data_IF_536704605373
#
_entry.id   IF_536704605373
#
_cell.length_a   1.000
_cell.length_b   1.000
_cell.length_c   1.000
_cell.angle_alpha   90.00
_cell.angle_beta   90.00
_cell.angle_gamma   90.00
#
_symmetry.space_group_name_H-M   'P 1'
#
loop_
_entity.id
_entity.type
_entity.pdbx_description
1 polymer ?
#
# COMPACT_ATOMS: atom_id res chain seq x y z
N UNK A 1 0.05 42.17 17.19
CA UNK A 1 -1.35 40.80 17.36
C UNK A 1 -1.91 40.98 15.59
N UNK A 2 -1.98 39.80 14.95
CA UNK A 2 -2.62 39.73 14.12
C UNK A 2 -1.05 39.42 12.65
N UNK A 3 -0.18 38.65 12.89
CA UNK A 3 -0.11 38.04 11.59
C UNK A 3 0.45 36.49 11.89
N UNK A 4 -0.51 35.41 12.33
CA UNK A 4 0.07 34.48 12.48
C UNK A 4 -1.22 33.49 12.14
N UNK A 5 -1.87 33.68 10.76
CA UNK A 5 -2.99 32.54 9.71
C UNK A 5 -2.62 32.75 8.72
N UNK A 6 -1.64 32.04 7.89
CA UNK A 6 -2.14 31.93 6.45
C UNK A 6 -0.82 30.54 5.85
N UNK A 7 -0.44 29.64 6.78
CA UNK A 7 0.28 28.22 6.61
C UNK A 7 -1.03 27.40 6.39
N UNK A 8 -1.60 27.24 5.65
CA UNK A 8 -2.20 26.61 5.16
C UNK A 8 -1.25 25.61 4.13
N UNK A 9 -0.83 24.38 4.17
CA UNK A 9 -0.35 23.49 3.39
C UNK A 9 -1.26 22.84 2.82
N UNK A 10 -1.14 23.26 1.70
CA UNK A 10 -1.36 22.99 0.24
C UNK A 10 -1.44 21.34 0.65
N UNK A 11 -2.01 20.45 0.54
CA UNK A 11 -2.30 19.13 0.20
C UNK A 11 -2.17 18.99 -0.61
N UNK A 12 -1.06 18.74 -1.62
CA UNK A 12 -0.52 18.09 -2.63
C UNK A 12 -1.05 17.07 -3.02
N UNK A 13 -2.39 16.72 -3.63
CA UNK A 13 -2.58 15.48 -3.92
C UNK A 13 -1.53 14.43 -3.86
N UNK A 14 -1.53 13.29 -3.92
CA UNK A 14 -0.74 12.66 -4.38
C UNK A 14 -1.26 12.34 -5.55
N UNK A 15 -0.71 11.97 -6.86
CA UNK A 15 -1.32 11.32 -8.13
C UNK A 15 -1.50 9.80 -7.89
N UNK A 16 -3.17 9.16 -7.72
CA UNK A 16 -4.00 8.22 -8.26
C UNK A 16 -2.48 7.68 -9.04
N UNK A 17 -2.47 6.31 -8.48
CA UNK A 17 -2.23 4.94 -9.42
C UNK A 17 -3.32 4.73 -10.50
N UNK A 18 -3.29 4.95 -11.71
CA UNK A 18 -4.22 4.85 -12.67
C UNK A 18 -3.66 3.67 -12.85
N UNK A 19 -3.07 2.69 -13.35
CA UNK A 19 -2.85 1.55 -13.51
C UNK A 19 -3.72 0.42 -12.60
N UNK A 20 -3.44 0.57 -11.50
CA UNK A 20 -4.43 0.15 -10.57
C UNK A 20 -5.69 0.14 -10.40
N UNK A 21 -6.26 1.56 -11.08
CA UNK A 21 -7.73 2.02 -11.02
C UNK A 21 -8.09 1.12 -12.72
N UNK A 22 -7.47 1.56 -13.23
CA UNK A 22 -7.66 0.80 -14.77
C UNK A 22 -7.41 -0.86 -14.66
N UNK A 23 -6.57 -1.58 -13.92
CA UNK A 23 -6.97 -2.84 -13.98
C UNK A 23 -8.23 -3.37 -13.17
N UNK A 24 -8.56 -2.61 -12.15
CA UNK A 24 -9.79 -3.02 -11.09
C UNK A 24 -10.83 -2.52 -12.10
N UNK A 25 -11.15 -1.67 -13.19
CA UNK A 25 -12.16 -1.23 -13.50
C UNK A 25 -12.31 -2.32 -14.87
N UNK A 26 -11.08 -2.36 -15.73
CA UNK A 26 -11.25 -4.05 -16.59
C UNK A 26 -11.74 -5.12 -16.07
N UNK A 27 -11.37 -5.48 -15.12
CA UNK A 27 -11.87 -6.85 -14.02
C UNK A 27 -13.11 -6.66 -14.21
N UNK A 28 -13.36 -5.77 -13.20
CA UNK A 28 -15.14 -5.40 -13.46
C UNK A 28 -15.90 -5.37 -14.43
N UNK A 29 -15.48 -4.56 -15.12
CA UNK A 29 -16.00 -4.80 -16.96
C UNK A 29 -16.15 -5.92 -17.73
N UNK A 30 -15.24 -6.92 -17.43
CA UNK A 30 -14.96 -7.78 -18.01
C UNK A 30 -16.12 -8.64 -17.50
N UNK A 31 -16.66 -9.15 -16.07
CA UNK A 31 -17.81 -9.96 -14.98
C UNK A 31 -18.84 -9.06 -15.31
N UNK A 32 -19.15 -7.92 -15.72
CA UNK A 32 -19.95 -7.50 -15.90
C UNK A 32 -20.55 -7.86 -17.32
N UNK A 33 -19.65 -7.64 -18.72
CA UNK A 33 -19.75 -7.88 -19.77
C UNK A 33 -20.53 -9.29 -19.52
N UNK A 34 -19.98 -10.46 -18.96
CA UNK A 34 -20.21 -11.34 -19.27
C UNK A 34 -22.03 -11.81 -18.22
N UNK A 35 -22.00 -10.93 -17.83
CA UNK A 35 -23.21 -11.05 -17.31
C UNK A 35 -23.89 -10.88 -17.88
N UNK A 36 -24.16 -9.38 -18.48
CA UNK A 36 -24.90 -8.50 -19.17
C UNK A 36 -25.37 -9.76 -20.46
N UNK A 37 -23.85 -10.29 -20.77
CA UNK A 37 -24.22 -11.32 -22.29
C UNK A 37 -25.13 -12.42 -21.99
N UNK A 38 -25.31 -12.84 -20.75
CA UNK A 38 -25.62 -14.61 -20.46
C UNK A 38 -27.06 -14.52 -19.80
N UNK A 39 -27.75 -12.73 -19.64
CA UNK A 39 -29.28 -12.80 -19.52
C UNK A 39 -29.66 -11.46 -18.27
N UNK A 40 -30.29 -11.89 -17.42
CA UNK A 40 -30.48 -10.33 -16.80
C UNK A 40 -29.92 -10.76 -15.66
N UNK A 41 -29.12 -9.40 -14.63
CA UNK A 41 -28.29 -9.05 -13.94
C UNK A 41 -28.99 -9.64 -12.15
N UNK A 42 -30.60 -9.66 -12.35
CA UNK A 42 -31.30 -10.00 -11.08
C UNK A 42 -31.13 -11.82 -10.93
N UNK A 43 -30.57 -12.13 -11.74
CA UNK A 43 -30.34 -13.81 -11.87
C UNK A 43 -28.96 -14.10 -10.99
N UNK A 44 -27.86 -13.22 -11.25
CA UNK A 44 -26.76 -13.10 -10.00
C UNK A 44 -26.94 -12.00 -8.86
N UNK A 45 -27.93 -12.16 -8.66
CA UNK A 45 -27.98 -10.92 -7.14
C UNK A 45 -29.10 -12.22 -6.10
N UNK A 46 -27.88 -12.87 -5.20
CA UNK A 46 -28.55 -13.95 -4.10
C UNK A 46 -28.14 -12.94 -2.89
N UNK A 47 -28.90 -12.49 -1.28
CA UNK A 47 -28.80 -12.45 -0.70
C UNK A 47 -28.38 -12.94 0.37
N UNK A 48 -28.37 -14.45 0.50
CA UNK A 48 -27.78 -15.49 0.97
C UNK A 48 -26.70 -16.02 1.25
N UNK A 49 -26.07 -15.94 -0.47
CA UNK A 49 -24.59 -16.11 -0.91
C UNK A 49 -23.71 -15.22 -0.33
N UNK A 50 -24.54 -13.93 -0.76
CA UNK A 50 -23.51 -12.72 0.08
C UNK A 50 -23.79 -12.65 1.49
N UNK A 51 -24.52 -13.04 2.18
CA UNK A 51 -24.31 -13.11 3.82
C UNK A 51 -23.29 -14.33 3.87
N UNK A 52 -22.96 -15.15 3.41
CA UNK A 52 -22.05 -16.05 3.72
C UNK A 52 -21.24 -16.01 3.72
N UNK A 53 -20.83 -15.20 2.48
CA UNK A 53 -19.06 -14.32 1.81
C UNK A 53 -18.72 -13.20 2.57
N UNK A 54 -19.52 -12.59 3.10
CA UNK A 54 -19.55 -11.50 3.54
C UNK A 54 -19.14 -11.10 5.06
N UNK A 55 -20.29 -11.75 5.24
CA UNK A 55 -20.35 -12.42 7.13
C UNK A 55 -19.40 -13.42 7.29
N UNK A 56 -19.01 -14.53 6.47
CA UNK A 56 -18.03 -15.13 6.72
C UNK A 56 -16.81 -14.88 6.84
N UNK A 57 -16.44 -14.33 5.49
CA UNK A 57 -15.13 -13.65 5.57
C UNK A 57 -14.63 -12.58 6.64
N UNK A 58 -15.68 -11.86 7.21
CA UNK A 58 -15.66 -10.72 8.12
C UNK A 58 -15.42 -11.18 9.49
N UNK A 59 -15.97 -12.46 9.95
CA UNK A 59 -15.84 -13.29 11.03
C UNK A 59 -14.80 -13.63 10.92
N UNK A 60 -14.30 -14.14 10.06
CA UNK A 60 -12.82 -14.74 10.23
C UNK A 60 -11.70 -13.95 10.01
N UNK A 61 -11.68 -12.92 9.69
CA UNK A 61 -10.68 -11.30 9.79
C UNK A 61 -10.87 -11.18 11.40
N UNK A 62 -12.16 -11.31 11.73
CA UNK A 62 -12.51 -10.48 13.32
C UNK A 62 -11.62 -11.70 14.30
N UNK A 63 -11.58 -12.84 13.81
CA UNK A 63 -10.97 -14.28 14.65
C UNK A 63 -8.98 -14.12 14.24
N UNK A 64 -8.81 -13.28 13.52
CA UNK A 64 -7.95 -13.30 13.28
C UNK A 64 -7.00 -11.80 13.61
N UNK A 65 -7.52 -10.51 13.23
CA UNK A 65 -7.18 -9.29 14.03
C UNK A 65 -8.26 -8.72 15.24
N UNK A 66 -7.65 -7.76 15.74
CA UNK A 66 -8.41 -6.91 16.53
C UNK A 66 -8.83 -6.24 15.54
N UNK A 67 -10.51 -5.73 16.15
CA UNK A 67 -11.32 -4.62 15.61
C UNK A 67 -10.80 -3.70 15.19
N UNK A 68 -9.78 -3.08 15.87
CA UNK A 68 -8.77 -1.92 16.03
C UNK A 68 -8.22 -1.86 14.90
N UNK A 69 -7.39 -2.80 14.45
CA UNK A 69 -6.34 -2.90 13.73
C UNK A 69 -7.25 -3.18 12.20
N UNK A 70 -8.43 -3.62 11.84
CA UNK A 70 -9.15 -3.75 10.98
C UNK A 70 -9.32 -2.41 10.38
N UNK A 71 -10.17 -1.51 11.44
CA UNK A 71 -10.90 -0.05 11.18
C UNK A 71 -9.71 0.94 10.68
N UNK A 72 -8.80 0.75 11.63
CA UNK A 72 -7.47 1.27 10.62
C UNK A 72 -6.83 1.13 9.46
N UNK A 73 -6.37 -0.53 9.72
CA UNK A 73 -5.78 -1.05 8.42
C UNK A 73 -6.56 -1.07 7.11
N UNK A 74 -7.99 -1.30 6.75
CA UNK A 74 -8.62 -1.28 5.51
C UNK A 74 -8.45 -0.05 5.05
N UNK A 75 -9.04 1.30 5.30
CA UNK A 75 -8.42 2.62 5.25
C UNK A 75 -7.34 3.02 4.87
N UNK A 76 -6.43 2.64 5.66
CA UNK A 76 -4.89 2.84 5.42
C UNK A 76 -4.58 2.01 4.17
N UNK A 77 -4.61 0.72 3.93
CA UNK A 77 -4.73 -0.12 2.81
C UNK A 77 -5.11 0.84 1.36
N UNK A 78 -6.51 1.07 1.47
CA UNK A 78 -7.24 1.71 0.40
C UNK A 78 -6.18 2.98 0.06
N UNK A 79 -5.91 3.28 0.66
CA UNK A 79 -5.07 4.95 0.76
C UNK A 79 -4.02 4.67 0.22
N UNK A 80 -2.90 3.78 0.49
CA UNK A 80 -1.39 3.27 -0.42
C UNK A 80 -1.64 3.13 -1.52
N UNK A 81 -2.97 1.67 -1.83
CA UNK A 81 -3.17 0.95 -3.01
C UNK A 81 -3.14 2.06 -3.93
N UNK A 82 -3.80 2.43 -3.64
CA UNK A 82 -4.19 4.01 -4.70
C UNK A 82 -3.18 5.27 -4.88
N UNK A 83 -2.44 5.53 -4.02
CA UNK A 83 -1.20 6.11 -4.32
C UNK A 83 -0.41 6.23 -4.27
N UNK A 84 0.15 6.80 -5.73
CA UNK A 84 1.70 6.64 -5.71
C UNK A 84 2.51 7.59 -5.57
N UNK A 85 3.67 6.94 -5.33
CA UNK A 85 5.15 7.86 -5.02
C UNK A 85 5.01 9.23 -5.58
N UNK A 86 5.60 10.18 -4.95
CA UNK A 86 6.18 11.47 -5.04
C UNK A 86 7.50 11.23 -6.12
N UNK A 87 8.43 10.24 -5.37
CA UNK A 87 10.13 10.43 -5.65
C UNK A 87 10.57 9.18 -5.69
N UNK A 88 11.47 8.67 -7.08
CA UNK A 88 12.14 7.68 -7.11
C UNK A 88 13.02 7.90 -6.57
N UNK A 89 14.11 6.18 -5.78
CA UNK A 89 15.29 6.53 -5.33
C UNK A 89 16.22 7.25 -5.66
N UNK A 90 16.27 7.03 -6.90
CA UNK A 90 17.24 8.09 -7.76
C UNK A 90 17.16 9.56 -7.28
N UNK A 91 15.82 10.15 -7.28
CA UNK A 91 15.21 11.13 -6.99
C UNK A 91 16.27 11.88 -5.83
N UNK A 92 15.55 10.70 -4.79
CA UNK A 92 15.90 10.91 -3.40
C UNK A 92 17.76 10.69 -2.87
N UNK A 93 18.28 9.90 -4.14
CA UNK A 93 19.62 10.07 -4.14
C UNK A 93 19.94 11.56 -4.34
N UNK A 94 19.60 12.03 -5.57
CA UNK A 94 19.88 13.34 -6.01
C UNK A 94 19.85 14.98 -5.10
N UNK A 95 18.69 14.43 -4.59
CA UNK A 95 18.42 15.41 -3.04
C UNK A 95 19.46 15.44 -2.23
N UNK A 96 19.44 14.22 -1.79
CA UNK A 96 20.04 13.93 -0.66
C UNK A 96 21.83 14.77 -1.10
N UNK A 97 22.35 14.28 -2.47
CA UNK A 97 23.46 14.84 -2.67
C UNK A 97 23.12 16.00 -2.69
N UNK A 98 22.68 16.90 -2.99
CA UNK A 98 22.05 18.27 -3.24
C UNK A 98 22.42 19.00 -1.53
N UNK A 99 21.80 18.50 -1.10
CA UNK A 99 21.48 18.81 0.71
C UNK A 99 22.68 18.42 1.49
N UNK A 100 23.61 17.48 1.18
CA UNK A 100 25.30 17.46 1.49
C UNK A 100 26.01 18.98 1.15
N UNK A 101 25.73 18.66 -0.20
CA UNK A 101 26.38 20.15 -1.02
C UNK A 101 26.20 21.89 -0.09
N UNK A 102 24.42 21.74 0.10
CA UNK A 102 24.18 23.36 1.15
C UNK A 102 25.39 22.73 2.36
N UNK A 103 24.85 21.14 3.29
CA UNK A 103 25.34 21.56 4.63
C UNK A 103 26.60 21.36 4.80
N UNK A 104 27.71 21.25 3.80
CA UNK A 104 28.99 21.48 3.54
C UNK A 104 29.47 22.48 3.29
N UNK A 105 28.86 23.55 2.69
CA UNK A 105 28.83 25.15 2.36
C UNK A 105 29.04 25.82 3.41
N UNK A 106 27.35 25.57 3.58
CA UNK A 106 27.05 26.73 5.12
C UNK A 106 26.58 26.11 6.30
N UNK A 107 27.11 24.99 6.67
CA UNK A 107 26.38 24.07 7.86
C UNK A 107 25.43 23.59 8.21
N UNK A 108 25.41 23.22 9.00
CA UNK A 108 23.69 22.30 9.45
C UNK A 108 22.79 23.17 9.35
N UNK A 109 22.96 24.14 9.75
CA UNK A 109 21.99 25.78 10.43
C UNK A 109 21.30 26.23 8.80
N UNK A 110 22.43 25.72 7.62
CA UNK A 110 22.20 26.07 6.35
C UNK A 110 20.90 24.97 5.71
N UNK A 111 20.69 24.07 6.05
CA UNK A 111 19.62 23.28 5.79
C UNK A 111 18.41 23.34 5.77
N UNK A 112 17.97 24.10 7.26
CA UNK A 112 17.04 24.83 7.83
C UNK A 112 16.09 25.50 6.54
N UNK A 113 16.80 26.21 5.47
CA UNK A 113 16.36 26.94 4.30
C UNK A 113 15.79 26.11 3.93
N UNK A 114 16.10 24.87 3.02
CA UNK A 114 16.02 24.06 2.63
C UNK A 114 14.36 23.61 2.05
N UNK A 115 13.83 23.33 1.05
CA UNK A 115 12.68 22.54 0.83
C UNK A 115 12.87 21.48 0.57
N UNK A 116 12.11 20.62 1.54
CA UNK A 116 12.57 18.68 1.03
C UNK A 116 11.59 18.25 0.68
N UNK A 117 11.15 17.63 -0.61
CA UNK A 117 9.79 17.16 -0.68
C UNK A 117 9.38 16.21 -0.58
N UNK A 118 10.18 15.07 0.07
CA UNK A 118 9.96 13.95 1.14
C UNK A 118 9.72 13.98 2.70
N UNK A 119 8.60 13.98 3.53
CA UNK A 119 8.37 14.28 5.15
C UNK A 119 9.05 13.29 5.90
N UNK A 120 9.71 12.03 5.27
CA UNK A 120 10.48 11.50 6.32
C UNK A 120 12.19 11.87 6.19
N UNK A 121 12.43 12.57 4.79
CA UNK A 121 14.33 13.35 4.75
C UNK A 121 13.75 14.20 5.28
N UNK A 122 12.33 15.11 5.03
CA UNK A 122 12.19 16.48 6.11
C UNK A 122 12.46 16.53 7.28
N UNK A 123 12.02 15.85 8.19
CA UNK A 123 12.30 15.03 9.39
C UNK A 123 13.41 14.86 9.56
N UNK A 124 14.19 14.19 9.03
CA UNK A 124 15.65 13.91 9.36
C UNK A 124 17.09 15.21 9.26
N UNK A 125 16.95 15.78 7.81
CA UNK A 125 17.08 16.79 7.71
C UNK A 125 16.90 17.93 9.05
N UNK A 126 15.71 18.21 9.40
CA UNK A 126 15.57 18.72 10.68
C UNK A 126 16.52 18.35 11.87
N UNK A 127 16.24 17.46 12.12
CA UNK A 127 17.12 16.94 13.47
C UNK A 127 18.58 16.98 12.98
N UNK A 128 19.31 17.10 12.35
CA UNK A 128 20.42 17.40 11.42
C UNK A 128 20.98 19.50 11.73
N UNK A 129 19.69 19.90 11.35
CA UNK A 129 19.48 21.17 11.25
C UNK A 129 19.53 21.53 12.74
N UNK A 130 18.49 20.94 13.54
CA UNK A 130 19.02 21.61 15.09
C UNK A 130 19.90 20.89 15.98
N UNK A 131 21.22 20.34 15.34
CA UNK A 131 22.33 19.74 15.80
C UNK A 131 22.18 18.33 16.76
N UNK A 132 20.59 17.87 16.71
CA UNK A 132 20.80 16.73 17.55
C UNK A 132 22.05 15.49 17.21
N UNK A 133 22.23 14.60 18.30
CA UNK A 133 22.95 13.48 18.46
C UNK A 133 23.04 12.47 17.42
N UNK A 134 23.95 11.86 16.96
CA UNK A 134 23.70 10.88 15.79
C UNK A 134 23.29 9.93 15.81
N UNK A 135 23.71 9.10 17.39
CA UNK A 135 22.75 8.32 17.69
C UNK A 135 21.47 8.39 18.08
N UNK A 136 20.76 9.43 18.18
CA UNK A 136 19.59 10.24 18.63
C UNK A 136 18.69 9.97 16.87
N UNK A 137 19.49 10.57 16.10
CA UNK A 137 18.49 10.83 14.40
C UNK A 137 18.62 9.01 14.25
N UNK A 138 19.41 8.33 14.58
CA UNK A 138 19.49 7.20 14.05
C UNK A 138 18.45 6.28 14.72
N UNK A 139 18.36 6.35 15.63
CA UNK A 139 17.35 5.78 16.54
C UNK A 139 15.61 6.46 16.46
N UNK A 140 15.75 7.48 16.26
CA UNK A 140 13.90 8.16 15.68
C UNK A 140 14.02 7.93 14.64
N UNK A 141 14.82 8.18 13.75
CA UNK A 141 14.33 7.84 12.28
C UNK A 141 13.96 6.08 11.97
N UNK A 142 14.64 5.56 12.84
CA UNK A 142 14.96 3.91 12.93
C UNK A 142 13.04 3.26 13.20
N UNK A 143 12.83 4.07 14.32
CA UNK A 143 11.58 3.60 14.92
C UNK A 143 10.35 4.46 14.66
N UNK A 144 10.54 5.44 13.61
CA UNK A 144 9.87 5.98 12.59
C UNK A 144 9.65 4.76 11.21
N UNK A 145 10.39 4.75 10.77
CA UNK A 145 10.25 3.36 10.19
C UNK A 145 9.55 2.05 10.15
N UNK A 146 10.12 1.95 11.42
CA UNK A 146 9.63 0.79 12.10
C UNK A 146 7.84 0.36 11.98
N UNK A 147 7.51 1.58 13.05
CA UNK A 147 6.26 2.08 13.06
C UNK A 147 5.67 1.97 11.94
N UNK A 148 5.97 2.48 11.11
CA UNK A 148 5.30 2.68 9.64
C UNK A 148 5.02 1.44 8.58
N UNK A 149 5.98 0.74 8.59
CA UNK A 149 6.34 -0.51 7.87
C UNK A 149 5.08 -1.29 8.68
N UNK A 150 5.21 -1.52 10.09
CA UNK A 150 4.48 -2.45 10.62
C UNK A 150 3.00 -1.73 10.49
N UNK A 151 2.79 -0.88 10.35
CA UNK A 151 1.43 -0.50 9.88
C UNK A 151 0.49 -0.60 8.35
N UNK A 152 1.74 -0.67 7.55
CA UNK A 152 1.35 -1.18 6.17
C UNK A 152 1.29 -2.30 5.89
N UNK A 153 2.02 -3.11 6.88
CA UNK A 153 2.02 -4.56 6.83
C UNK A 153 0.91 -5.23 7.33
N UNK A 154 0.62 -4.61 9.00
CA UNK A 154 -0.55 -5.08 9.15
C UNK A 154 -2.05 -4.72 7.76
N UNK A 155 -2.56 -3.58 7.15
CA UNK A 155 -3.18 -3.83 5.63
C UNK A 155 -3.03 -4.70 5.53
N UNK A 156 -1.49 -4.50 5.02
CA UNK A 156 -1.70 -5.85 3.76
C UNK A 156 -2.08 -7.30 4.73
N UNK A 157 -1.81 -7.37 5.51
CA UNK A 157 -2.08 -8.68 6.15
C UNK A 157 -3.63 -9.44 5.98
N UNK A 158 -4.24 -7.64 6.47
CA UNK A 158 -5.88 -7.69 6.62
C UNK A 158 -6.27 -8.13 5.09
N UNK A 159 -6.02 -7.10 4.26
CA UNK A 159 -6.76 -7.81 2.56
C UNK A 159 -5.82 -9.06 2.57
N UNK A 160 -5.10 -9.55 2.67
CA UNK A 160 -4.78 -10.42 2.53
C UNK A 160 -5.26 -11.97 2.94
N UNK A 161 -5.76 -11.84 3.86
CA UNK A 161 -6.60 -12.78 4.75
C UNK A 161 -7.95 -12.45 4.31
N UNK A 162 -8.76 -11.49 3.46
CA UNK A 162 -10.01 -11.85 3.35
C UNK A 162 -10.31 -12.52 2.30
N UNK A 163 -8.85 -12.05 1.27
CA UNK A 163 -8.63 -12.98 -0.23
C UNK A 163 -8.67 -14.49 0.36
N UNK A 164 -7.78 -14.63 1.33
CA UNK A 164 -8.08 -16.24 1.47
C UNK A 164 -9.20 -16.78 1.57
N UNK A 165 -9.90 -15.73 2.37
CA UNK A 165 -11.17 -16.48 3.09
C UNK A 165 -12.17 -16.48 2.23
N UNK A 166 -12.29 -15.50 1.64
CA UNK A 166 -13.51 -15.19 0.85
C UNK A 166 -14.13 -16.73 0.00
N UNK A 167 -12.85 -17.47 -0.69
CA UNK A 167 -13.37 -18.31 -1.88
C UNK A 167 -13.42 -19.82 -0.82
N UNK A 168 -12.83 -19.89 0.20
CA UNK A 168 -13.37 -20.73 1.42
C UNK A 168 -15.01 -21.03 1.66
N UNK A 169 -15.25 -19.25 2.01
CA UNK A 169 -16.77 -19.01 2.11
C UNK A 169 -17.60 -19.60 1.04
N UNK A 170 -17.02 -19.13 -0.03
CA UNK A 170 -17.45 -19.87 -1.11
C UNK A 170 -17.99 -21.58 -1.61
N UNK A 171 -16.79 -22.25 -0.90
CA UNK A 171 -17.33 -23.57 -1.12
C UNK A 171 -18.35 -23.95 0.29
N UNK A 172 -18.44 -23.52 1.17
CA UNK A 172 -18.81 -23.49 2.48
C UNK A 172 -20.19 -22.97 2.14
N UNK A 173 -20.73 -21.92 1.15
CA UNK A 173 -22.51 -21.43 0.62
C UNK A 173 -22.36 -22.35 -0.71
N UNK A 174 -21.53 -23.01 -0.91
CA UNK A 174 -22.09 -24.48 -2.11
C UNK A 174 -22.15 -25.55 -1.21
N UNK A 175 -21.81 -26.13 -0.53
CA UNK A 175 -22.17 -27.08 0.25
C UNK A 175 -23.40 -26.95 1.09
N UNK A 176 -23.63 -25.86 1.58
CA UNK A 176 -24.73 -25.22 2.03
C UNK A 176 -26.15 -25.48 0.65
N UNK A 177 -25.97 -24.47 -0.14
CA UNK A 177 -27.14 -25.34 -0.90
C UNK A 177 -27.09 -26.53 -1.72
N UNK A 178 -26.07 -27.26 -2.01
CA UNK A 178 -26.20 -28.21 -2.02
C UNK A 178 -26.82 -29.04 -1.27
N UNK A 179 -26.49 -29.06 0.19
CA UNK A 179 -27.67 -29.98 1.54
C UNK A 179 -29.06 -29.31 1.20
N UNK A 180 -29.48 -28.12 0.98
CA UNK A 180 -30.44 -27.64 0.81
C UNK A 180 -31.31 -28.14 -0.50
N UNK A 181 -30.75 -28.32 -1.31
CA UNK A 181 -31.48 -29.24 -2.63
C UNK A 181 -31.48 -30.72 -2.20
N UNK A 182 -30.88 -30.89 -1.56
CA UNK A 182 -30.54 -32.25 -1.12
C UNK A 182 -32.33 -32.64 -0.48
N UNK A 183 -32.06 -31.93 0.44
CA UNK A 183 -33.39 -31.58 1.43
C UNK A 183 -34.40 -31.71 0.87
N UNK A 184 -34.98 -31.00 -0.23
CA UNK A 184 -36.17 -30.82 -1.23
C UNK A 184 -36.49 -31.56 -2.34
N UNK A 185 -35.64 -32.71 -2.43
CA UNK A 185 -35.31 -33.24 -3.79
C UNK A 185 -36.35 -33.91 -4.10
N UNK A 186 -37.95 -33.35 -3.46
CA UNK A 186 -39.32 -34.16 -4.14
C UNK A 186 -39.63 -32.93 -4.79
N UNK A 187 -39.26 -32.05 -4.74
CA UNK A 187 -40.36 -30.45 -4.83
C UNK A 187 -39.07 -29.85 -6.28
N UNK A 188 -39.40 -30.55 -7.59
CA UNK A 188 -38.07 -30.19 -8.50
C UNK A 188 -38.13 -28.14 -8.52
N UNK A 189 -39.17 -27.55 -7.76
CA UNK A 189 -39.19 -26.27 -8.47
C UNK A 189 -38.01 -25.59 -7.39
N UNK A 190 -37.45 -25.80 -6.64
CA UNK A 190 -36.94 -25.43 -5.27
C UNK A 190 -35.46 -26.02 -5.52
N UNK A 191 -34.86 -27.41 -6.27
CA UNK A 191 -33.84 -27.88 -7.07
C UNK A 191 -33.10 -26.37 -7.68
N UNK A 192 -33.32 -25.73 -8.43
CA UNK A 192 -32.91 -24.72 -9.37
C UNK A 192 -32.35 -23.15 -8.16
N UNK A 193 -33.41 -22.73 -7.90
CA UNK A 193 -32.76 -21.86 -6.80
C UNK A 193 -32.06 -22.46 -5.85
N UNK A 194 -31.76 -23.13 -5.17
CA UNK A 194 -30.90 -23.53 -4.33
C UNK A 194 -29.44 -23.81 -4.88
N UNK A 195 -29.61 -24.61 -6.53
CA UNK A 195 -28.31 -24.56 -6.97
C UNK A 195 -27.93 -23.56 -7.56
N UNK A 196 -28.58 -22.54 -7.60
CA UNK A 196 -27.99 -20.78 -8.26
C UNK A 196 -27.30 -20.28 -7.45
N UNK A 197 -27.93 -20.24 -5.86
CA UNK A 197 -27.28 -20.04 -4.27
C UNK A 197 -26.08 -20.35 -4.28
N UNK A 198 -25.70 -21.96 -4.36
CA UNK A 198 -24.53 -23.02 -4.37
C UNK A 198 -23.61 -22.19 -5.24
N UNK A 199 -23.89 -21.74 -6.75
CA UNK A 199 -23.06 -21.55 -7.84
C UNK A 199 -22.50 -19.78 -7.36
N UNK A 200 -23.80 -19.05 -7.12
CA UNK A 200 -23.45 -18.05 -7.13
C UNK A 200 -22.65 -17.30 -5.82
N UNK A 201 -22.23 -18.35 -4.63
CA UNK A 201 -21.60 -18.82 -3.11
C UNK A 201 -20.41 -18.77 -3.89
N UNK A 202 -20.05 -19.27 -4.71
CA UNK A 202 -18.86 -19.32 -5.12
C UNK A 202 -17.95 -18.47 -6.83
N UNK A 203 -19.14 -18.19 -7.12
CA UNK A 203 -19.09 -16.73 -7.75
C UNK A 203 -18.40 -15.96 -7.29
N UNK A 204 -19.13 -15.36 -6.45
CA UNK A 204 -18.74 -13.91 -5.27
C UNK A 204 -17.49 -14.28 -4.52
N UNK A 205 -17.39 -15.05 -3.82
CA UNK A 205 -16.49 -15.56 -3.36
C UNK A 205 -14.75 -15.43 -4.26
N UNK A 206 -14.82 -15.68 -4.89
CA UNK A 206 -13.69 -15.72 -6.34
C UNK A 206 -13.37 -14.04 -6.77
N UNK A 207 -14.52 -13.01 -7.21
CA UNK A 207 -14.35 -12.21 -7.57
C UNK A 207 -13.97 -11.38 -6.07
N UNK A 208 -14.81 -11.24 -5.41
CA UNK A 208 -13.92 -10.12 -3.86
C UNK A 208 -12.70 -11.25 -3.64
N UNK A 209 -11.74 -12.34 -3.77
CA UNK A 209 -10.66 -12.40 -3.89
C UNK A 209 -9.70 -12.24 -4.63
N UNK A 210 -9.85 -12.28 -5.58
CA UNK A 210 -8.69 -12.11 -7.10
C UNK A 210 -9.21 -10.84 -7.61
N UNK A 211 -10.68 -10.30 -7.61
CA UNK A 211 -10.61 -8.74 -8.43
C UNK A 211 -10.16 -7.78 -7.15
N UNK A 212 -10.46 -8.21 -5.97
CA UNK A 212 -10.34 -6.68 -5.05
C UNK A 212 -9.33 -7.10 -4.21
N UNK A 213 -9.35 -7.93 -3.21
CA UNK A 213 -8.84 -8.70 -2.13
C UNK A 213 -7.48 -8.87 -2.19
N UNK A 214 -6.70 -9.46 -3.25
CA UNK A 214 -5.52 -10.24 -3.57
C UNK A 214 -4.80 -9.30 -4.11
N UNK A 215 -5.13 -8.83 -5.14
CA UNK A 215 -4.19 -7.80 -5.75
C UNK A 215 -3.81 -6.30 -5.13
N UNK A 216 -4.69 -5.66 -4.01
CA UNK A 216 -5.01 -4.47 -3.12
C UNK A 216 -3.64 -5.32 -2.25
N UNK A 217 -3.53 -6.73 -1.89
CA UNK A 217 -2.55 -6.67 -1.06
C UNK A 217 -1.17 -7.21 -1.20
N UNK A 218 -1.27 -7.50 -2.61
CA UNK A 218 0.10 -8.04 -3.72
C UNK A 218 0.59 -6.40 -3.61
N UNK A 219 -0.18 -5.25 -4.36
CA UNK A 219 0.42 -3.81 -4.34
C UNK A 219 0.80 -3.83 -2.81
N UNK A 220 0.60 -3.65 -2.06
CA UNK A 220 0.68 -3.15 -0.12
C UNK A 220 1.93 -3.75 -0.37
N UNK A 221 1.91 -5.21 -0.41
CA UNK A 221 3.47 -6.26 -0.38
C UNK A 221 4.45 -5.30 -1.20
N UNK A 222 3.91 -5.01 -2.19
CA UNK A 222 5.12 -4.27 -3.54
C UNK A 222 5.88 -3.13 -2.44
N UNK A 223 4.58 -2.17 -2.53
CA UNK A 223 4.94 -1.05 -1.81
C UNK A 223 5.59 -0.87 -0.15
N UNK A 224 5.66 -1.83 0.61
CA UNK A 224 6.25 -2.09 1.75
C UNK A 224 7.62 -1.99 1.51
N UNK A 225 8.17 -2.65 0.93
CA UNK A 225 9.17 -3.38 0.48
C UNK A 225 10.10 -2.04 -0.60
N UNK A 226 9.39 -1.50 -1.19
CA UNK A 226 10.02 -0.36 -1.90
C UNK A 226 9.87 1.12 -0.70
N UNK A 227 8.98 1.18 0.39
CA UNK A 227 9.37 2.00 1.69
C UNK A 227 10.30 1.42 2.54
N UNK A 228 10.55 0.16 2.75
CA UNK A 228 11.61 -0.19 3.94
C UNK A 228 12.99 0.50 2.98
N UNK A 229 12.94 0.19 1.82
CA UNK A 229 14.45 0.31 0.98
C UNK A 229 14.71 2.26 0.84
N UNK A 230 13.48 2.72 0.75
CA UNK A 230 13.65 3.76 0.64
C UNK A 230 13.75 4.84 2.20
N UNK A 231 13.04 4.11 2.90
CA UNK A 231 13.36 5.02 4.08
C UNK A 231 14.73 4.30 4.61
N UNK A 232 15.25 3.38 4.44
CA UNK A 232 16.63 2.84 4.80
C UNK A 232 17.83 3.68 4.10
N UNK A 233 17.78 3.91 2.53
CA UNK A 233 18.16 5.06 1.92
C UNK A 233 18.40 6.61 2.52
N UNK A 234 17.44 7.39 2.78
CA UNK A 234 16.77 8.17 3.68
C UNK A 234 18.06 8.42 5.04
N UNK A 235 17.92 7.52 5.97
CA UNK A 235 18.58 7.04 6.99
C UNK A 235 19.53 6.98 7.07
N UNK A 236 20.41 6.67 6.09
CA UNK A 236 22.11 6.46 5.56
C UNK A 236 22.23 7.30 5.14
N UNK A 237 21.77 8.18 4.49
CA UNK A 237 21.89 10.24 3.27
C UNK A 237 21.93 10.62 4.88
N UNK A 238 20.99 10.65 5.61
CA UNK A 238 20.62 11.88 6.89
C UNK A 238 22.05 11.47 7.75
N UNK A 239 22.55 10.40 7.90
CA UNK A 239 23.86 10.34 8.70
C UNK A 239 25.21 10.91 8.35
N UNK A 240 25.06 10.61 6.55
CA UNK A 240 26.17 10.83 6.04
C UNK A 240 26.15 12.73 5.75
N UNK A 241 25.12 13.49 5.64
CA UNK A 241 24.81 14.27 5.87
C UNK A 241 25.36 15.09 7.56
N UNK A 242 24.91 14.16 8.79
CA UNK A 242 25.07 14.78 10.00
C UNK A 242 26.79 14.28 10.46
N UNK A 243 27.82 13.58 9.23
CA UNK A 243 28.87 13.39 9.06
C UNK A 243 29.80 14.31 8.11
N UNK A 244 29.11 15.17 7.37
CA UNK A 244 29.60 16.25 6.74
C UNK A 244 29.97 15.52 5.45
N UNK A 245 30.04 14.24 5.06
CA UNK A 245 30.84 13.56 3.92
C UNK A 245 30.69 14.85 2.41
N UNK A 246 31.29 14.47 1.93
CA UNK A 246 31.50 15.13 0.57
C UNK A 246 29.97 14.61 -0.65
N UNK A 247 29.20 15.09 -1.08
CA UNK A 247 28.07 14.88 -2.02
C UNK A 247 28.55 13.71 -3.17
N UNK A 248 29.85 13.91 -3.67
CA UNK A 248 29.87 12.97 -4.51
C UNK A 248 30.26 11.42 -3.51
N UNK A 249 30.61 11.21 -2.29
CA UNK A 249 30.66 9.83 -1.41
C UNK A 249 29.41 9.90 -1.10
N UNK A 250 28.54 10.75 -0.63
CA UNK A 250 27.04 10.68 -0.75
C UNK A 250 26.32 9.89 -1.75
N UNK A 251 26.57 10.23 -2.88
CA UNK A 251 25.59 10.13 -4.22
C UNK A 251 26.33 8.17 -4.13
N UNK A 252 27.68 8.03 -4.09
CA UNK A 252 28.25 7.23 -4.71
C UNK A 252 27.80 5.31 -3.75
N UNK A 253 27.85 6.01 -2.54
CA UNK A 253 27.47 4.93 -1.02
C UNK A 253 25.37 4.77 -1.02
N UNK A 254 24.73 5.85 -1.71
CA UNK A 254 23.01 5.89 -1.97
C UNK A 254 22.59 4.92 -3.37
N UNK A 255 24.13 5.36 -4.50
CA UNK A 255 23.94 4.66 -5.50
C UNK A 255 23.51 3.01 -5.50
N UNK A 256 24.37 2.50 -4.38
CA UNK A 256 24.37 0.99 -4.09
C UNK A 256 22.44 0.62 -3.62
N UNK A 257 21.58 1.41 -2.93
CA UNK A 257 20.53 1.10 -3.14
C UNK A 257 19.29 1.01 -4.45
N UNK A 258 19.82 1.41 -5.93
CA UNK A 258 19.68 1.10 -6.69
C UNK A 258 19.72 -0.01 -7.45
N UNK A 259 18.90 -0.96 -8.41
CA UNK A 259 19.70 -2.02 -9.12
C UNK A 259 20.54 -1.21 -10.06
N UNK A 260 21.43 -2.19 -10.90
CA UNK A 260 22.23 -1.88 -11.20
C UNK A 260 21.57 -1.71 -12.91
N UNK A 261 20.85 -2.05 -13.34
CA UNK A 261 19.55 -1.68 -14.28
C UNK A 261 19.34 -0.38 -14.59
N UNK A 262 18.93 0.04 -13.34
CA UNK A 262 18.53 1.69 -13.34
C UNK A 262 19.53 2.71 -12.70
N UNK A 263 20.67 2.06 -12.41
CA UNK A 263 22.31 3.60 -11.82
C UNK A 263 22.77 4.23 -13.24
N UNK A 264 22.64 5.40 -13.08
CA UNK A 264 23.15 6.48 -14.39
C UNK A 264 24.89 5.68 -14.73
N UNK A 265 24.52 6.15 -16.18
CA UNK A 265 26.23 5.58 -16.44
C UNK A 265 27.28 6.47 -15.51
N UNK A 266 28.42 5.96 -15.26
CA UNK A 266 29.02 6.68 -14.57
C UNK A 266 29.89 7.88 -15.51
N UNK A 267 29.76 8.97 -14.73
CA UNK A 267 29.76 10.11 -15.85
C UNK A 267 31.51 9.62 -15.89
N UNK A 268 32.30 9.64 -17.17
CA UNK A 268 33.28 9.31 -17.64
C UNK A 268 34.42 10.79 -16.80
N UNK A 269 35.19 10.81 -15.82
CA UNK A 269 36.24 11.36 -15.26
C UNK A 269 36.66 12.13 -16.42
N UNK A 270 36.73 13.36 -16.36
CA UNK A 270 37.74 13.91 -17.27
C UNK A 270 38.85 13.48 -17.17
N UNK A 271 40.45 12.73 -17.63
CA UNK A 271 41.40 12.70 -17.58
C UNK A 271 42.39 14.00 -17.16
#
# INVERSE_FOLDING_TARGET
MSACQNGAAEIRENPMDLTTALGLAAGVAVVLTLILLGGDLRTFYDIHAIIVIFGGSFAATLIRFPLASILHGVPLGIKYAFTMRRMTQRDLVDEIARLAEVSRKLGPLGLEKETVNDEFLATGVRYVADGYDANFIREALERERETFLTHLDEGQKIYRAVGDCAPAFGMVGTLIGMVQMFAHMTDPSKLGPYMAIALLATLYGALVANILCLPIADKLHGKLNDEEINRTLIIDGVMMLRESKSPQIVREMLLAYIPEQHRPEPEAVPA
#
